data_IF_684431269036
#
_entry.id   IF_684431269036
#
_cell.length_a   1.000
_cell.length_b   1.000
_cell.length_c   1.000
_cell.angle_alpha   90.00
_cell.angle_beta   90.00
_cell.angle_gamma   90.00
#
_symmetry.space_group_name_H-M   'P 1'
#
loop_
_entity.id
_entity.type
_entity.pdbx_description
1 polymer ?
2 non-polymer ?
3 non-polymer ?
4 water ?
#
# COMPACT_ATOMS: atom_id res chain seq x y z
N UNK A 6 -7.78 -2.70 -11.96
CA UNK A 6 -6.48 -1.99 -12.15
C UNK A 6 -6.75 -0.49 -12.31
N UNK A 7 -7.72 0.02 -11.54
CA UNK A 7 -8.17 1.40 -11.67
C UNK A 7 -7.33 2.38 -10.86
N UNK A 8 -6.31 1.88 -10.12
CA UNK A 8 -5.51 2.73 -9.24
C UNK A 8 -4.04 2.34 -9.25
N UNK A 9 -3.21 3.35 -9.04
CA UNK A 9 -1.79 3.17 -8.77
C UNK A 9 -1.54 3.63 -7.33
N UNK A 10 -1.23 2.70 -6.43
CA UNK A 10 -0.89 3.08 -5.06
C UNK A 10 0.62 3.31 -4.94
N UNK A 11 0.99 4.23 -4.05
CA UNK A 11 2.38 4.53 -3.79
C UNK A 11 2.66 4.53 -2.29
N UNK A 12 3.93 4.25 -1.94
CA UNK A 12 4.43 4.33 -0.56
C UNK A 12 5.61 5.31 -0.48
N UNK A 13 5.80 5.90 0.69
CA UNK A 13 6.79 6.96 0.87
C UNK A 13 8.07 6.42 1.54
N UNK A 14 9.23 6.68 0.91
CA UNK A 14 10.50 6.22 1.44
C UNK A 14 10.98 7.19 2.51
N UNK A 15 12.14 6.86 3.10
CA UNK A 15 12.63 7.59 4.25
C UNK A 15 12.99 9.01 3.85
N UNK A 16 13.44 9.18 2.58
CA UNK A 16 13.89 10.46 2.04
C UNK A 16 12.75 11.26 1.42
N UNK A 17 11.54 10.74 1.59
CA UNK A 17 10.33 11.50 1.31
C UNK A 17 9.80 11.32 -0.11
N UNK A 18 10.38 10.42 -0.89
CA UNK A 18 9.94 10.21 -2.27
C UNK A 18 8.91 9.10 -2.34
N UNK A 19 8.02 9.21 -3.34
CA UNK A 19 6.98 8.22 -3.54
C UNK A 19 7.40 7.15 -4.54
N UNK A 20 7.07 5.91 -4.21
CA UNK A 20 7.36 4.78 -5.07
C UNK A 20 6.07 4.03 -5.39
N UNK A 21 5.83 3.71 -6.67
CA UNK A 21 4.63 2.91 -7.00
C UNK A 21 4.80 1.49 -6.46
N UNK A 22 3.77 0.94 -5.83
CA UNK A 22 3.67 -0.51 -5.66
C UNK A 22 3.66 -1.16 -7.04
N UNK A 23 4.01 -2.45 -7.11
CA UNK A 23 3.89 -3.19 -8.37
C UNK A 23 2.40 -3.35 -8.71
N UNK A 24 2.08 -3.78 -9.95
CA UNK A 24 0.70 -3.81 -10.41
C UNK A 24 -0.13 -4.72 -9.51
N UNK A 25 0.44 -5.88 -9.14
CA UNK A 25 -0.31 -6.85 -8.36
C UNK A 25 -0.55 -6.31 -6.95
N UNK A 26 0.45 -5.66 -6.36
CA UNK A 26 0.27 -5.12 -5.02
C UNK A 26 -0.72 -3.94 -5.05
N UNK A 27 -0.64 -3.07 -6.06
CA UNK A 27 -1.63 -2.01 -6.21
C UNK A 27 -3.02 -2.60 -6.32
N UNK A 28 -3.17 -3.69 -7.10
CA UNK A 28 -4.46 -4.35 -7.30
C UNK A 28 -5.01 -4.88 -5.98
N UNK A 29 -4.13 -5.47 -5.15
CA UNK A 29 -4.51 -6.03 -3.86
C UNK A 29 -4.99 -4.90 -2.95
N UNK A 30 -4.19 -3.83 -2.87
CA UNK A 30 -4.53 -2.70 -2.02
C UNK A 30 -5.86 -2.08 -2.50
N UNK A 31 -5.95 -1.82 -3.81
CA UNK A 31 -7.12 -1.16 -4.36
C UNK A 31 -8.38 -1.97 -4.07
N UNK A 32 -8.31 -3.29 -4.20
CA UNK A 32 -9.51 -4.10 -4.09
C UNK A 32 -10.05 -4.04 -2.66
N UNK A 33 -9.14 -4.04 -1.70
CA UNK A 33 -9.48 -3.95 -0.29
C UNK A 33 -10.03 -2.57 0.05
N UNK A 34 -9.39 -1.53 -0.51
CA UNK A 34 -9.84 -0.18 -0.28
C UNK A 34 -11.25 0.04 -0.81
N UNK A 35 -11.52 -0.52 -1.99
CA UNK A 35 -12.78 -0.31 -2.69
C UNK A 35 -13.95 -0.84 -1.85
N UNK A 36 -13.76 -1.97 -1.15
CA UNK A 36 -14.84 -2.58 -0.37
C UNK A 36 -14.85 -2.13 1.09
N UNK A 37 -14.02 -1.17 1.47
CA UNK A 37 -14.07 -0.60 2.81
C UNK A 37 -13.41 -1.47 3.88
N UNK A 38 -12.44 -2.31 3.50
CA UNK A 38 -11.61 -2.99 4.49
C UNK A 38 -10.82 -1.97 5.30
N UNK A 39 -10.63 -2.23 6.59
CA UNK A 39 -9.86 -1.34 7.44
C UNK A 39 -8.36 -1.56 7.20
N UNK A 40 -7.99 -2.81 6.93
CA UNK A 40 -6.59 -3.17 6.76
C UNK A 40 -6.47 -4.47 5.97
N UNK A 41 -5.31 -4.64 5.35
CA UNK A 41 -4.96 -5.92 4.78
C UNK A 41 -3.49 -6.18 5.07
N UNK A 42 -3.10 -7.42 4.82
CA UNK A 42 -1.71 -7.85 4.93
C UNK A 42 -1.16 -8.02 3.52
N UNK A 43 0.09 -7.62 3.32
CA UNK A 43 0.77 -7.68 2.04
C UNK A 43 2.16 -8.26 2.30
N UNK A 44 2.62 -9.25 1.52
CA UNK A 44 4.01 -9.66 1.66
C UNK A 44 4.76 -9.33 0.38
N UNK A 45 5.86 -8.59 0.53
CA UNK A 45 6.79 -8.36 -0.55
C UNK A 45 8.21 -8.39 0.02
N UNK A 46 9.14 -8.96 -0.76
CA UNK A 46 10.56 -9.01 -0.44
C UNK A 46 10.82 -9.79 0.84
N UNK A 47 9.88 -10.67 1.19
CA UNK A 47 10.01 -11.49 2.37
C UNK A 47 9.59 -10.77 3.65
N UNK A 48 9.07 -9.55 3.47
CA UNK A 48 8.67 -8.71 4.57
C UNK A 48 7.16 -8.83 4.66
N UNK A 49 6.64 -8.56 5.86
CA UNK A 49 5.21 -8.59 6.06
C UNK A 49 4.79 -7.16 6.43
N UNK A 50 3.83 -6.64 5.66
CA UNK A 50 3.29 -5.33 5.90
C UNK A 50 1.79 -5.40 6.17
N UNK A 51 1.35 -4.52 7.05
CA UNK A 51 -0.06 -4.23 7.17
C UNK A 51 -0.29 -2.92 6.45
N UNK A 52 -1.27 -2.92 5.54
CA UNK A 52 -1.79 -1.70 4.94
C UNK A 52 -3.02 -1.27 5.74
N UNK A 53 -2.89 -0.15 6.45
CA UNK A 53 -3.89 0.36 7.36
C UNK A 53 -4.56 1.55 6.70
N UNK A 54 -5.81 1.37 6.27
CA UNK A 54 -6.50 2.43 5.55
C UNK A 54 -7.09 3.48 6.50
N UNK A 55 -7.23 3.15 7.78
CA UNK A 55 -7.74 4.11 8.76
C UNK A 55 -6.73 5.23 8.97
N UNK A 56 -5.45 4.90 8.88
CA UNK A 56 -4.38 5.89 9.03
C UNK A 56 -3.65 6.18 7.70
N UNK A 57 -3.99 5.44 6.63
CA UNK A 57 -3.33 5.57 5.33
C UNK A 57 -1.82 5.38 5.47
N UNK A 58 -1.45 4.22 6.00
CA UNK A 58 -0.06 3.90 6.22
C UNK A 58 0.20 2.44 5.90
N UNK A 59 1.45 2.17 5.51
CA UNK A 59 2.03 0.84 5.43
C UNK A 59 2.89 0.62 6.68
N UNK A 60 2.62 -0.46 7.42
CA UNK A 60 3.29 -0.71 8.69
C UNK A 60 4.08 -2.01 8.57
N UNK A 61 5.39 -1.96 8.86
CA UNK A 61 6.20 -3.15 8.97
C UNK A 61 5.95 -3.76 10.33
N UNK A 62 5.42 -4.99 10.35
CA UNK A 62 4.90 -5.56 11.58
C UNK A 62 6.01 -6.16 12.44
N UNK A 63 7.25 -6.20 11.92
CA UNK A 63 8.41 -6.62 12.68
C UNK A 63 9.12 -5.42 13.32
N UNK A 64 9.27 -4.30 12.61
CA UNK A 64 10.08 -3.18 13.09
C UNK A 64 9.22 -2.07 13.69
N UNK A 65 7.93 -2.04 13.32
CA UNK A 65 7.02 -0.99 13.76
C UNK A 65 7.12 0.29 12.93
N UNK A 66 7.87 0.26 11.81
CA UNK A 66 8.00 1.44 10.97
C UNK A 66 6.72 1.61 10.15
N UNK A 67 6.15 2.81 10.25
CA UNK A 67 4.97 3.23 9.49
C UNK A 67 5.36 4.28 8.45
N UNK A 68 4.88 4.04 7.20
CA UNK A 68 5.12 4.90 6.03
C UNK A 68 3.78 5.37 5.44
N UNK A 69 3.76 6.60 4.89
CA UNK A 69 2.56 7.06 4.24
C UNK A 69 2.33 6.29 2.94
N UNK A 70 1.04 6.10 2.59
CA UNK A 70 0.65 5.62 1.27
C UNK A 70 -0.32 6.61 0.65
N UNK A 71 -0.41 6.59 -0.68
CA UNK A 71 -1.41 7.39 -1.36
C UNK A 71 -1.81 6.71 -2.66
N UNK A 72 -2.97 7.16 -3.19
CA UNK A 72 -3.60 6.56 -4.35
C UNK A 72 -3.66 7.58 -5.49
N UNK A 73 -3.29 7.14 -6.68
CA UNK A 73 -3.46 7.94 -7.88
C UNK A 73 -4.38 7.17 -8.80
N UNK A 74 -5.32 7.83 -9.51
CA UNK A 74 -6.16 7.12 -10.46
C UNK A 74 -5.33 6.67 -11.65
N UNK A 75 -5.67 5.52 -12.21
CA UNK A 75 -5.02 5.03 -13.41
C UNK A 75 -5.89 5.39 -14.62
N UNK A 76 -5.41 6.26 -15.53
CA UNK A 76 -6.18 6.67 -16.70
C UNK A 76 -6.45 5.56 -17.72
N UNK A 77 -5.63 4.51 -17.68
CA UNK A 77 -5.61 3.49 -18.71
C UNK A 77 -6.94 2.74 -18.70
N UNK A 78 -7.55 2.67 -19.87
CA UNK A 78 -8.79 1.93 -20.06
C UNK A 78 -8.48 0.43 -20.08
N UNK A 79 -9.36 -0.37 -19.47
CA UNK A 79 -9.30 -1.82 -19.59
C UNK A 79 -9.35 -2.21 -21.07
X LIG B 1 14.72 -1.99 8.56
X LIG B 1 15.99 -1.78 7.79
X LIG B 1 14.94 -1.71 10.06
X LIG B 1 14.08 -3.32 8.31
X LIG B 1 12.33 -0.24 8.38
X LIG B 1 12.42 1.13 7.80
X LIG B 1 11.96 -0.43 9.81
X LIG B 1 13.73 -0.89 8.05
X LIG B 1 10.58 -0.95 6.12
X LIG B 1 9.55 0.13 6.22
X LIG B 1 10.18 -2.34 5.79
X LIG B 1 11.37 -1.14 7.50
X LIG B 1 11.68 -0.47 5.07
X LIG B 1 12.85 -1.27 4.78
X LIG B 1 13.39 -0.88 3.43
X LIG B 1 12.43 -1.28 2.42
X LIG B 1 13.66 0.61 3.20
X LIG B 1 14.75 0.80 2.30
X LIG B 1 12.35 1.07 2.57
X LIG B 1 12.48 2.24 1.78
X LIG B 1 11.98 -0.15 1.73
X LIG B 1 10.52 -0.32 1.55
X LIG B 1 9.52 -0.02 2.42
X LIG B 1 8.33 -0.34 1.96
X LIG B 1 8.58 -0.95 0.74
X LIG B 1 7.74 -1.52 -0.23
X LIG B 1 6.40 -1.54 -0.16
X LIG B 1 8.33 -2.03 -1.35
X LIG B 1 9.67 -2.01 -1.43
X LIG B 1 10.55 -1.47 -0.59
X LIG B 1 9.94 -0.97 0.49
X LIG C 1 5.08 -3.74 -4.44
#
# INVERSE_FOLDING_TARGET
GAQNTDGAIWQWRDDRGLWHPYNRIDSRIIEAAHQVGEDEISLSTLGRVYTIDFNSMQQINEDTGTARAIQRKPNPLANS
ATP PG O1G O2G O3G PB O1B O2B O3B PA O1A O2A O3A O5' C5' C4' O4' C3' O3' C2' O2' C1' N9 C8 N7 C5 C6 N6 N1 C2 N3 C4
UNX UNK
#
